data_IF_682790162626
#
_entry.id   IF_682790162626
#
_cell.length_a   1.000
_cell.length_b   1.000
_cell.length_c   1.000
_cell.angle_alpha   90.00
_cell.angle_beta   90.00
_cell.angle_gamma   90.00
#
_symmetry.space_group_name_H-M   'P 1'
#
loop_
_entity.id
_entity.type
_entity.pdbx_description
1 polymer ?
#
# COMPACT_ATOMS: atom_id res chain seq x y z
N UNK A 1 29.45 -2.42 -10.92
CA UNK A 1 29.37 -0.99 -11.72
C UNK A 1 29.42 -1.05 -13.06
N UNK A 2 29.12 -2.33 -14.05
CA UNK A 2 28.95 -2.13 -15.14
C UNK A 2 27.56 -1.90 -15.37
N UNK A 3 26.58 -2.79 -14.54
CA UNK A 3 24.85 -2.84 -14.42
C UNK A 3 24.56 -1.48 -14.31
N UNK A 4 25.65 -0.55 -13.48
CA UNK A 4 24.81 0.65 -12.74
C UNK A 4 25.10 1.77 -14.19
N UNK A 5 26.40 1.87 -15.04
CA UNK A 5 27.01 2.64 -15.87
C UNK A 5 25.49 1.82 -17.02
N UNK A 6 25.58 0.92 -17.45
CA UNK A 6 24.18 0.59 -18.26
C UNK A 6 23.20 1.45 -18.22
N UNK A 7 22.61 1.20 -16.88
CA UNK A 7 21.16 1.55 -16.48
C UNK A 7 21.03 3.26 -17.02
N UNK A 8 22.37 3.79 -16.48
CA UNK A 8 22.31 5.34 -16.89
C UNK A 8 22.53 5.99 -17.68
N UNK A 9 23.18 4.61 -18.95
CA UNK A 9 23.11 5.09 -20.21
C UNK A 9 21.80 5.11 -21.04
N UNK A 10 20.78 4.39 -20.65
CA UNK A 10 19.52 4.30 -21.15
C UNK A 10 18.43 5.00 -20.15
N UNK A 11 18.56 5.02 -19.18
CA UNK A 11 17.35 5.68 -18.69
C UNK A 11 17.66 7.44 -17.54
N UNK A 12 19.37 7.44 -17.67
CA UNK A 12 19.63 8.76 -16.94
C UNK A 12 20.38 8.62 -15.28
N UNK A 13 20.92 9.41 -14.71
CA UNK A 13 21.50 8.44 -13.63
C UNK A 13 20.00 8.44 -12.57
N UNK A 14 20.27 8.13 -11.09
CA UNK A 14 18.89 8.11 -10.38
C UNK A 14 18.59 9.26 -9.85
N UNK A 15 20.05 9.67 -9.96
CA UNK A 15 19.50 11.28 -9.28
C UNK A 15 18.83 12.23 -10.28
N UNK A 16 18.81 12.26 -11.65
CA UNK A 16 18.38 12.94 -12.70
C UNK A 16 16.61 12.63 -12.60
N UNK A 17 16.74 11.28 -12.20
CA UNK A 17 15.05 10.81 -12.08
C UNK A 17 14.60 11.08 -11.22
N UNK A 18 14.87 11.46 -10.38
CA UNK A 18 13.92 12.06 -8.51
C UNK A 18 13.89 13.48 -9.30
N UNK A 19 14.98 14.53 -9.54
CA UNK A 19 14.97 16.34 -10.28
C UNK A 19 13.60 15.80 -11.43
N UNK A 20 13.60 15.32 -11.90
CA UNK A 20 12.98 15.42 -12.81
C UNK A 20 10.96 15.04 -12.18
N UNK A 21 11.05 14.87 -11.18
CA UNK A 21 9.71 14.97 -10.24
C UNK A 21 8.55 15.49 -10.22
N UNK A 22 9.64 17.09 -10.23
CA UNK A 22 8.51 18.42 -10.19
C UNK A 22 7.79 18.44 -11.33
N UNK A 23 8.72 18.57 -12.41
CA UNK A 23 8.40 18.53 -13.93
C UNK A 23 7.69 17.95 -14.16
N UNK A 24 7.51 16.40 -13.89
CA UNK A 24 6.56 15.15 -14.03
C UNK A 24 4.85 15.92 -13.62
N UNK A 25 5.09 15.88 -12.15
CA UNK A 25 4.16 16.71 -11.30
C UNK A 25 3.48 18.01 -12.26
N UNK A 26 4.16 18.86 -12.95
CA UNK A 26 3.37 20.09 -13.65
C UNK A 26 2.73 19.27 -14.65
N UNK A 27 3.97 18.27 -15.33
CA UNK A 27 3.47 17.46 -17.01
C UNK A 27 2.07 17.06 -16.74
N UNK A 28 1.65 16.13 -16.05
CA UNK A 28 0.59 15.63 -15.80
C UNK A 28 -0.72 16.13 -15.20
N UNK A 29 -0.34 17.58 -14.09
CA UNK A 29 -1.32 18.46 -13.52
C UNK A 29 -2.23 19.43 -14.87
N UNK A 30 -0.85 19.87 -16.09
CA UNK A 30 -1.35 20.29 -17.46
C UNK A 30 -2.12 19.89 -18.20
N UNK A 31 -2.09 18.31 -18.26
CA UNK A 31 -2.41 17.32 -18.98
C UNK A 31 -3.45 16.76 -18.84
N UNK A 32 -4.00 16.66 -17.37
CA UNK A 32 -5.36 16.22 -16.42
C UNK A 32 -5.50 17.40 -15.42
N UNK A 33 -5.91 18.21 -15.58
CA UNK A 33 -6.87 19.05 -14.98
C UNK A 33 -7.41 18.44 -13.44
N UNK A 34 -6.59 19.19 -12.02
CA UNK A 34 -7.31 18.70 -11.39
C UNK A 34 -7.05 16.80 -10.74
N UNK A 35 -5.81 16.75 -11.67
CA UNK A 35 -4.70 15.46 -11.02
C UNK A 35 -4.70 16.20 -9.49
N UNK A 36 -4.32 15.81 -8.55
CA UNK A 36 -3.88 15.96 -7.00
C UNK A 36 -2.77 15.07 -7.25
N UNK A 37 -1.49 16.00 -6.38
CA UNK A 37 -0.03 15.71 -6.34
C UNK A 37 0.04 16.16 -5.34
N UNK A 38 0.80 15.71 -4.45
CA UNK A 38 1.72 15.94 -2.91
C UNK A 38 2.71 15.43 -3.13
N UNK A 39 4.00 16.36 -2.93
CA UNK A 39 4.92 16.75 -3.00
C UNK A 39 5.59 17.21 -1.24
N UNK A 40 6.67 15.84 -0.91
CA UNK A 40 7.08 16.35 0.76
C UNK A 40 8.95 16.31 0.20
N UNK A 41 9.53 17.54 0.60
CA UNK A 41 10.98 17.62 0.04
C UNK A 41 11.39 18.42 0.88
N UNK A 42 12.54 18.18 1.49
CA UNK A 42 13.62 19.07 3.05
C UNK A 42 14.51 19.28 2.20
N UNK A 43 15.63 20.81 2.07
CA UNK A 43 16.82 21.48 1.84
C UNK A 43 17.87 20.25 2.55
N UNK A 44 18.84 20.25 1.64
CA UNK A 44 19.75 19.64 2.01
C UNK A 44 20.60 20.19 3.41
N UNK A 45 20.86 19.41 4.25
CA UNK A 45 21.43 20.36 4.76
C UNK A 45 23.50 19.36 5.41
N UNK A 46 24.33 20.44 5.50
CA UNK A 46 25.90 19.90 5.65
C UNK A 46 26.33 20.47 6.40
N UNK A 47 26.61 20.00 7.90
CA UNK A 47 26.56 20.35 9.16
C UNK A 47 25.74 21.31 9.59
N UNK A 48 25.91 22.81 10.18
CA UNK A 48 25.03 23.65 9.88
C UNK A 48 24.89 24.47 8.99
N UNK A 49 25.07 24.39 7.43
CA UNK A 49 24.66 24.99 6.43
C UNK A 49 23.67 24.26 5.86
N UNK A 50 23.13 24.95 5.37
CA UNK A 50 21.41 24.86 4.64
C UNK A 50 22.00 24.54 2.98
N UNK A 51 21.67 23.81 2.13
CA UNK A 51 22.26 23.90 0.94
C UNK A 51 21.36 24.46 0.23
N UNK A 52 20.89 25.79 -0.22
CA UNK A 52 19.75 25.85 -0.81
C UNK A 52 19.34 25.39 -2.28
N UNK A 53 20.57 25.09 -3.00
CA UNK A 53 20.65 24.84 -4.40
C UNK A 53 19.97 23.15 -4.52
N UNK A 54 19.93 22.30 -3.62
CA UNK A 54 19.15 21.08 -3.16
C UNK A 54 18.56 20.56 -2.49
N UNK A 55 17.49 19.59 -2.90
CA UNK A 55 16.12 19.22 -2.20
C UNK A 55 16.72 17.72 -2.35
N UNK A 56 16.14 17.14 -0.94
CA UNK A 56 15.88 15.77 -0.60
C UNK A 56 14.56 15.66 -0.61
N UNK A 57 14.18 14.32 -1.31
CA UNK A 57 12.99 13.63 -1.99
C UNK A 57 12.67 12.74 -0.39
N UNK A 58 11.19 13.21 0.02
CA UNK A 58 10.89 12.02 1.30
C UNK A 58 9.79 11.81 0.72
N UNK A 59 8.60 12.17 -0.08
CA UNK A 59 7.09 11.09 -0.61
C UNK A 59 6.62 11.76 -1.58
N UNK A 60 5.88 11.58 -2.22
CA UNK A 60 5.25 11.65 -3.55
C UNK A 60 4.01 10.98 -3.56
N UNK A 61 2.83 11.99 -3.59
CA UNK A 61 1.77 11.07 -3.53
C UNK A 61 0.65 11.62 -4.87
N UNK A 62 -0.04 11.35 -5.43
CA UNK A 62 -0.90 11.48 -6.68
C UNK A 62 -1.97 10.45 -6.65
N UNK A 63 -3.28 11.27 -6.83
CA UNK A 63 -4.43 10.76 -7.54
C UNK A 63 -4.79 11.30 -9.09
N UNK A 64 -5.13 10.54 -10.37
CA UNK A 64 -6.15 11.01 -11.67
C UNK A 64 -7.68 11.48 -11.30
N UNK A 65 -8.43 12.54 -11.49
CA UNK A 65 -9.32 12.59 -11.46
C UNK A 65 -10.27 11.85 -12.35
N UNK A 66 -9.72 10.75 -13.03
CA UNK A 66 -11.22 9.56 -13.56
C UNK A 66 -10.75 8.38 -12.50
N UNK A 67 -9.61 8.19 -11.52
CA UNK A 67 -9.74 7.28 -10.47
C UNK A 67 -10.80 7.72 -9.36
N UNK A 68 -10.84 9.13 -8.92
CA UNK A 68 -11.87 9.73 -8.11
C UNK A 68 -12.92 9.04 -8.68
N UNK A 69 -13.78 9.55 -10.07
CA UNK A 69 -15.15 9.29 -10.61
C UNK A 69 -15.24 7.99 -10.53
N UNK A 70 -14.06 6.41 -11.12
CA UNK A 70 -14.21 5.02 -11.07
C UNK A 70 -14.72 4.69 -9.87
N UNK A 71 -13.81 5.28 -8.72
CA UNK A 71 -13.74 4.44 -7.41
C UNK A 71 -14.89 4.90 -7.00
N UNK A 72 -16.03 5.66 -7.60
CA UNK A 72 -17.41 6.23 -6.90
C UNK A 72 -18.35 5.24 -7.23
N UNK A 73 -18.11 4.13 -8.31
CA UNK A 73 -18.67 3.40 -8.90
C UNK A 73 -18.77 1.93 -8.80
N UNK A 74 -17.10 2.09 -7.69
CA UNK A 74 -16.47 0.87 -7.27
C UNK A 74 -17.10 0.41 -5.93
N UNK A 75 -17.38 -1.29 -6.02
CA UNK A 75 -17.30 -1.49 -4.04
C UNK A 75 -16.54 -0.63 -3.63
N UNK A 76 -17.36 -0.31 -1.89
CA UNK A 76 -16.60 0.51 -1.09
C UNK A 76 -15.38 -0.12 -0.28
N UNK A 77 -14.74 -1.14 -0.97
CA UNK A 77 -13.37 -1.75 -0.27
C UNK A 77 -12.21 -1.68 -1.22
N UNK A 78 -11.21 -1.14 -0.85
CA UNK A 78 -10.03 -0.96 -1.32
C UNK A 78 -8.74 -1.94 -0.82
N UNK A 79 -7.91 -2.51 -1.20
CA UNK A 79 -6.21 -3.17 -1.17
C UNK A 79 -5.57 -2.12 -1.30
N UNK A 80 -4.16 -2.26 -0.02
CA UNK A 80 -3.66 -0.77 -0.20
C UNK A 80 -1.71 -2.74 -0.39
N UNK A 81 -1.26 -2.26 -1.12
CA UNK A 81 -0.05 -2.85 -1.19
C UNK A 81 1.11 -2.07 -1.69
N UNK A 82 2.08 -2.10 -1.46
CA UNK A 82 3.38 -2.17 -1.67
C UNK A 82 4.60 -2.89 -2.39
N UNK A 83 5.29 -2.13 -3.18
CA UNK A 83 6.28 -3.05 -3.79
C UNK A 83 7.96 -1.94 -4.12
N UNK A 84 8.63 -2.59 -3.15
CA UNK A 84 10.18 -1.78 -3.26
C UNK A 84 10.45 -2.00 -4.56
N UNK A 85 11.11 -0.57 -4.77
CA UNK A 85 11.79 0.28 -5.80
C UNK A 85 13.22 -0.34 -6.01
N UNK A 86 13.82 -1.09 -7.09
CA UNK A 86 15.03 -1.33 -7.47
C UNK A 86 15.95 0.23 -8.19
N UNK A 87 16.99 0.16 -7.46
CA UNK A 87 18.13 1.40 -7.77
C UNK A 87 19.27 1.90 -6.44
N UNK A 88 19.96 2.86 -6.41
CA UNK A 88 20.57 3.29 -5.49
C UNK A 88 20.01 3.89 -4.50
N UNK A 89 19.10 4.03 -4.82
CA UNK A 89 18.03 5.23 -3.77
C UNK A 89 17.11 4.02 -2.87
N UNK A 90 16.67 2.99 -3.31
CA UNK A 90 15.75 1.98 -2.92
C UNK A 90 14.59 3.41 -3.29
N UNK A 91 13.65 3.16 -2.00
CA UNK A 91 12.02 3.16 -2.25
C UNK A 91 10.96 2.09 -1.97
N UNK A 92 9.96 2.76 -1.70
CA UNK A 92 8.64 2.01 -2.03
C UNK A 92 7.28 2.85 -3.00
N UNK A 93 6.80 2.10 -3.28
CA UNK A 93 5.42 2.41 -4.23
C UNK A 93 4.50 1.77 -3.30
N UNK A 94 4.01 2.43 -3.35
CA UNK A 94 2.34 1.78 -2.76
C UNK A 94 1.16 2.02 -3.80
N UNK A 95 0.30 1.37 -4.00
CA UNK A 95 -0.61 1.22 -4.76
C UNK A 95 -1.94 1.17 -3.65
N UNK A 96 -3.16 1.65 -4.34
CA UNK A 96 -4.44 1.68 -3.65
C UNK A 96 -5.52 0.79 -5.02
N UNK A 97 -5.53 -0.21 -4.72
CA UNK A 97 -6.57 -0.91 -5.90
C UNK A 97 -8.08 -1.19 -5.23
N UNK A 98 -9.10 -0.71 -6.05
CA UNK A 98 -10.91 -0.68 -5.90
C UNK A 98 -11.24 -1.94 -6.84
N UNK A 99 -12.25 -2.17 -6.64
CA UNK A 99 -12.92 -3.44 -7.22
C UNK A 99 -13.86 -3.07 -8.10
N UNK A 100 -14.21 -2.75 -9.13
CA UNK A 100 -15.49 -2.70 -9.33
C UNK A 100 -16.68 -3.68 -9.39
N UNK A 101 -17.86 -3.32 -9.65
CA UNK A 101 -19.02 -4.73 -9.80
C UNK A 101 -18.90 -5.55 -9.94
N UNK A 102 -18.33 -6.36 -11.78
CA UNK A 102 -17.71 -6.81 -12.37
C UNK A 102 -16.31 -7.52 -11.38
N UNK A 103 -15.60 -7.57 -10.53
CA UNK A 103 -14.68 -7.77 -10.01
C UNK A 103 -13.20 -7.62 -10.84
N UNK A 104 -13.44 -6.72 -11.37
CA UNK A 104 -12.11 -6.04 -12.23
C UNK A 104 -11.60 -4.70 -11.37
N UNK A 105 -10.21 -5.02 -11.22
CA UNK A 105 -9.20 -4.68 -10.46
C UNK A 105 -8.91 -2.95 -11.10
N UNK A 106 -9.10 -1.93 -10.41
CA UNK A 106 -8.81 -0.86 -10.73
C UNK A 106 -7.16 0.18 -9.60
N UNK A 107 -6.77 0.42 -10.31
CA UNK A 107 -5.52 1.44 -9.91
C UNK A 107 -5.76 2.45 -9.19
N UNK A 108 -6.04 2.98 -8.27
CA UNK A 108 -6.80 4.37 -8.21
C UNK A 108 -5.71 5.41 -7.77
N UNK A 109 -4.96 5.19 -6.98
CA UNK A 109 -4.29 6.21 -5.74
C UNK A 109 -2.57 5.36 -6.06
N UNK A 110 -1.58 6.31 -5.40
CA UNK A 110 -0.38 5.83 -5.82
C UNK A 110 0.64 6.55 -4.65
N UNK A 111 1.36 6.37 -4.51
CA UNK A 111 2.62 6.90 -3.39
C UNK A 111 4.43 6.09 -3.73
N UNK A 112 4.97 7.40 -3.77
CA UNK A 112 6.63 7.19 -4.22
C UNK A 112 6.90 7.63 -2.54
N UNK A 113 7.15 6.30 -2.03
CA UNK A 113 7.85 7.12 -0.47
C UNK A 113 9.46 5.99 -0.64
N UNK A 114 10.39 6.98 0.04
CA UNK A 114 11.58 6.86 0.72
C UNK A 114 11.75 5.35 1.50
N UNK A 115 10.60 4.47 2.12
CA UNK A 115 10.67 3.25 2.58
C UNK A 115 9.12 3.29 3.25
N UNK A 116 8.82 1.85 3.58
CA UNK A 116 7.92 1.77 4.90
C UNK A 116 8.04 1.73 6.15
N UNK A 117 8.09 3.09 6.17
CA UNK A 117 8.17 3.70 8.09
C UNK A 117 7.23 4.32 8.66
N UNK A 118 7.31 4.51 9.63
CA UNK A 118 5.41 4.99 10.55
C UNK A 118 5.38 6.74 9.85
N UNK A 119 6.25 7.82 9.49
CA UNK A 119 6.01 8.53 8.86
C UNK A 119 5.36 8.37 7.24
N UNK A 120 6.18 7.44 6.76
CA UNK A 120 5.40 7.30 5.27
C UNK A 120 4.22 6.84 5.44
N UNK A 121 4.00 5.82 6.21
CA UNK A 121 2.45 5.17 6.42
C UNK A 121 1.57 6.46 6.74
N UNK A 122 2.05 7.17 7.54
CA UNK A 122 0.99 8.60 7.95
C UNK A 122 0.89 9.28 7.10
N UNK A 123 1.61 9.65 5.94
CA UNK A 123 1.71 10.51 5.24
C UNK A 123 0.95 10.03 4.02
N UNK A 124 0.78 8.71 3.50
CA UNK A 124 0.40 8.10 2.59
C UNK A 124 -1.68 8.46 2.82
N UNK A 125 -1.44 7.42 4.46
CA UNK A 125 -3.12 7.16 4.66
C UNK A 125 -3.54 8.86 4.73
N UNK A 126 -2.93 9.51 5.53
CA UNK A 126 -3.75 10.93 5.63
C UNK A 126 -4.00 11.63 4.24
N UNK A 127 -3.66 11.53 3.30
CA UNK A 127 -3.63 11.96 1.95
C UNK A 127 -4.62 11.03 1.21
N UNK A 128 -4.67 9.48 1.11
CA UNK A 128 -5.38 8.85 1.17
C UNK A 128 -6.94 9.19 1.57
N UNK A 129 -7.03 9.15 2.59
CA UNK A 129 -8.16 9.51 3.57
C UNK A 129 -8.91 10.66 2.97
N UNK A 130 -7.90 11.74 3.09
CA UNK A 130 -8.16 13.09 2.85
C UNK A 130 -9.17 13.40 1.22
N UNK A 131 -8.50 12.37 0.21
CA UNK A 131 -8.45 12.77 -1.20
C UNK A 131 -9.65 11.89 -1.67
N UNK A 132 -9.60 10.40 -1.44
CA UNK A 132 -10.31 9.47 -2.06
C UNK A 132 -11.30 8.83 -1.35
N UNK A 133 -11.52 8.84 -0.06
CA UNK A 133 -12.03 8.09 0.82
C UNK A 133 -12.57 9.02 1.81
N UNK A 134 -13.46 9.99 1.94
CA UNK A 134 -13.93 11.08 2.67
C UNK A 134 -15.19 9.96 3.58
N UNK A 135 -16.19 9.54 2.61
CA UNK A 135 -17.33 8.43 3.09
C UNK A 135 -16.95 7.65 4.26
N UNK A 136 -17.80 7.59 4.76
CA UNK A 136 -17.39 6.23 5.90
C UNK A 136 -18.18 4.30 5.35
N UNK A 137 -17.63 3.74 6.32
CA UNK A 137 -17.72 2.49 5.75
C UNK A 137 -17.34 1.20 4.43
N UNK A 138 -15.70 2.24 4.30
CA UNK A 138 -14.78 1.38 3.57
C UNK A 138 -13.99 0.45 4.49
N UNK A 139 -13.83 -1.13 3.16
CA UNK A 139 -13.27 -2.06 3.62
C UNK A 139 -11.67 -1.60 3.23
N UNK A 140 -10.88 -1.59 3.94
CA UNK A 140 -9.79 -1.58 3.73
C UNK A 140 -8.84 -3.16 3.92
N UNK A 141 -8.47 -3.35 2.47
CA UNK A 141 -7.33 -4.92 2.85
C UNK A 141 -5.92 -4.61 2.60
N UNK A 142 -5.23 -5.53 3.71
CA UNK A 142 -3.95 -4.85 3.43
C UNK A 142 -3.34 -6.30 4.10
N UNK A 143 -1.81 -6.35 3.81
CA UNK A 143 -0.69 -6.73 4.30
C UNK A 143 -0.74 -6.88 5.84
N UNK A 144 -0.66 -7.68 6.97
CA UNK A 144 -0.58 -8.01 8.32
C UNK A 144 0.88 -7.42 8.36
N UNK A 145 1.57 -6.45 8.24
CA UNK A 145 2.82 -5.68 8.50
C UNK A 145 2.28 -4.44 9.27
N UNK A 146 3.35 -5.02 10.14
CA UNK A 146 3.48 -4.32 11.43
C UNK A 146 2.99 -2.32 11.49
N UNK A 147 3.85 -2.41 10.27
CA UNK A 147 3.84 -0.62 9.84
C UNK A 147 2.47 -0.17 9.84
N UNK A 148 1.87 -1.04 8.93
CA UNK A 148 0.12 -1.17 8.16
C UNK A 148 -0.65 -0.90 9.25
N UNK A 149 -0.70 -1.92 10.05
CA UNK A 149 -1.05 -2.09 10.94
C UNK A 149 -0.88 -0.91 12.69
N UNK A 150 -0.13 -0.16 12.52
CA UNK A 150 0.32 1.41 13.51
C UNK A 150 -0.59 1.62 13.16
N UNK A 151 -0.25 2.41 11.50
CA UNK A 151 -0.86 3.89 11.51
C UNK A 151 -2.33 3.48 10.82
N UNK A 152 -3.11 2.45 10.41
CA UNK A 152 -4.70 2.32 10.57
C UNK A 152 -5.29 2.45 11.90
N UNK A 153 -4.53 1.84 12.95
CA UNK A 153 -4.85 2.31 14.45
C UNK A 153 -4.49 3.75 14.73
N UNK A 154 -4.34 4.65 14.35
CA UNK A 154 -3.68 5.69 14.94
C UNK A 154 -5.49 6.42 15.23
N UNK A 155 -5.48 6.97 16.15
CA UNK A 155 -6.86 7.21 16.35
C UNK A 155 -7.65 8.64 15.68
N UNK A 156 -6.66 9.19 15.40
CA UNK A 156 -7.07 10.26 14.47
C UNK A 156 -7.12 10.61 12.96
N UNK A 157 -6.92 9.25 11.95
CA UNK A 157 -6.66 9.16 11.35
C UNK A 157 -7.87 9.11 10.04
N UNK A 158 -8.93 8.54 11.08
CA UNK A 158 -10.15 7.79 10.85
C UNK A 158 -10.11 6.65 10.24
N UNK A 159 -9.44 6.03 10.04
CA UNK A 159 -9.40 4.42 10.11
C UNK A 159 -9.44 3.57 10.85
N UNK A 160 -10.39 4.06 12.33
CA UNK A 160 -11.22 3.21 12.72
C UNK A 160 -12.77 2.82 12.89
N UNK A 161 -13.35 1.65 13.15
CA UNK A 161 -15.11 1.79 13.05
C UNK A 161 -15.30 2.79 13.76
N UNK A 162 -16.59 3.44 13.39
CA UNK A 162 -17.16 2.84 12.06
C UNK A 162 -17.05 3.56 10.63
N UNK A 163 -15.98 4.01 10.66
CA UNK A 163 -15.91 4.71 9.18
C UNK A 163 -14.92 3.88 8.51
N UNK A 164 -14.30 2.90 8.92
CA UNK A 164 -13.20 2.03 8.22
C UNK A 164 -13.03 0.89 9.18
N UNK A 165 -13.65 -0.40 8.06
CA UNK A 165 -13.10 -1.58 8.61
C UNK A 165 -11.78 -2.04 8.03
N UNK A 166 -11.09 -3.10 8.77
CA UNK A 166 -9.77 -3.50 7.72
C UNK A 166 -10.30 -5.22 8.06
N UNK A 167 -9.67 -5.78 7.25
CA UNK A 167 -9.27 -7.51 7.01
C UNK A 167 -7.57 -7.38 6.31
N UNK A 168 -7.37 -8.57 6.64
CA UNK A 168 -5.84 -8.85 5.58
C UNK A 168 -6.03 -9.42 4.94
N UNK A 169 -5.54 -9.29 3.68
CA UNK A 169 -4.64 -9.93 2.13
C UNK A 169 -4.95 -11.33 2.52
N UNK A 170 -5.45 -12.42 2.37
CA UNK A 170 -5.29 -13.87 2.61
C UNK A 170 -4.73 -14.32 1.56
N UNK A 171 -3.79 -13.71 0.13
CA UNK A 171 -2.75 -13.96 -0.52
C UNK A 171 -1.22 -13.98 0.37
N UNK A 172 -1.39 -12.62 1.22
CA UNK A 172 0.04 -11.85 2.52
C UNK A 172 -0.44 -13.16 3.50
N UNK A 173 -1.53 -13.48 4.10
CA UNK A 173 -1.53 -14.13 5.24
C UNK A 173 -1.59 -15.98 5.02
N UNK A 174 -1.97 -16.44 3.84
CA UNK A 174 -1.14 -17.73 3.42
C UNK A 174 0.05 -17.80 3.46
N UNK A 175 1.34 -16.93 2.39
CA UNK A 175 2.21 -16.57 2.27
C UNK A 175 3.42 -16.72 3.68
N UNK A 176 2.71 -16.15 4.68
CA UNK A 176 3.05 -15.77 6.09
C UNK A 176 2.84 -16.86 6.79
N UNK A 177 1.95 -17.71 6.72
CA UNK A 177 1.51 -18.79 7.34
C UNK A 177 2.34 -19.90 6.90
N UNK A 178 2.58 -20.28 5.14
CA UNK A 178 3.67 -21.05 4.94
C UNK A 178 5.07 -20.75 5.53
N UNK A 179 5.63 -20.11 5.94
CA UNK A 179 6.95 -19.34 6.80
C UNK A 179 6.97 -20.14 7.84
N UNK A 180 5.84 -19.96 8.34
CA UNK A 180 5.65 -20.31 9.98
C UNK A 180 5.60 -22.01 10.33
N UNK A 181 4.51 -22.36 9.18
CA UNK A 181 4.14 -23.85 9.52
C UNK A 181 3.99 -24.59 7.80
N UNK A 182 4.69 -25.59 8.05
CA UNK A 182 4.92 -26.50 6.73
C UNK A 182 4.08 -27.28 6.45
N UNK A 183 3.74 -27.62 5.06
CA UNK A 183 2.79 -28.46 4.42
C UNK A 183 2.15 -27.92 3.25
N UNK A 184 1.30 -28.67 2.59
CA UNK A 184 0.42 -28.62 1.12
C UNK A 184 -0.99 -28.01 1.93
N UNK A 185 -0.96 -29.60 2.77
CA UNK A 185 -2.93 -29.59 3.51
C UNK A 185 -2.76 -28.78 4.33
N UNK A 186 -1.76 -27.79 5.27
CA UNK A 186 -2.34 -26.92 6.40
C UNK A 186 -2.26 -25.74 5.08
N UNK A 187 -2.21 -25.40 4.51
CA UNK A 187 -1.66 -24.44 3.50
C UNK A 187 -3.82 -24.12 2.90
N UNK A 188 -3.90 -25.62 2.55
CA UNK A 188 -5.34 -25.79 2.07
C UNK A 188 -6.55 -25.51 2.46
N UNK A 189 -6.51 -25.76 4.26
CA UNK A 189 -7.11 -25.81 5.07
C UNK A 189 -7.38 -24.56 5.13
N UNK A 190 -6.03 -23.26 5.33
CA UNK A 190 -6.55 -22.38 6.10
C UNK A 190 -7.35 -21.34 4.68
N UNK A 191 -6.75 -21.69 3.34
CA UNK A 191 -7.71 -21.38 2.23
C UNK A 191 -8.96 -21.61 2.33
N UNK A 192 -9.55 -22.55 2.73
CA UNK A 192 -10.54 -23.50 2.77
C UNK A 192 -11.78 -22.35 3.98
N UNK A 193 -11.29 -22.03 4.64
CA UNK A 193 -11.50 -21.64 5.60
C UNK A 193 -12.21 -19.99 5.40
N UNK A 194 -10.85 -19.37 5.00
CA UNK A 194 -10.83 -17.81 4.93
C UNK A 194 -12.15 -17.87 3.37
N UNK A 195 -12.10 -18.18 2.73
CA UNK A 195 -12.86 -18.49 1.49
C UNK A 195 -14.63 -19.66 1.81
N UNK A 196 -14.58 -19.53 3.05
CA UNK A 196 -16.35 -20.07 3.24
C UNK A 196 -17.23 -19.55 3.44
N UNK A 197 -18.21 -19.81 2.49
CA UNK A 197 -19.38 -19.33 2.04
C UNK A 197 -20.37 -19.22 3.93
N UNK A 198 -20.26 -19.56 4.24
CA UNK A 198 -20.95 -20.10 5.66
C UNK A 198 -20.35 -20.27 6.78
N UNK A 199 -20.81 -19.81 8.12
CA UNK A 199 -19.80 -20.39 9.52
C UNK A 199 -19.57 -21.69 9.56
N UNK A 200 -20.91 -22.39 9.08
CA UNK A 200 -20.69 -23.67 9.58
C UNK A 200 -19.00 -24.36 8.65
N UNK A 201 -19.47 -24.15 7.58
CA UNK A 201 -18.15 -24.66 6.73
C UNK A 201 -17.08 -23.73 7.22
N UNK A 202 -16.39 -22.66 7.91
CA UNK A 202 -15.79 -22.04 8.41
C UNK A 202 -15.21 -22.96 9.54
N UNK A 203 -16.34 -23.07 10.57
CA UNK A 203 -15.93 -23.80 11.48
C UNK A 203 -15.51 -25.60 11.02
N UNK A 204 -15.76 -26.35 10.40
CA UNK A 204 -15.72 -27.59 9.74
C UNK A 204 -14.04 -27.06 9.47
N UNK A 205 -13.77 -26.28 8.41
CA UNK A 205 -12.30 -26.10 7.99
C UNK A 205 -11.22 -26.00 9.16
N UNK A 206 -11.95 -24.39 9.64
CA UNK A 206 -11.11 -24.26 11.26
C UNK A 206 -11.18 -25.19 12.33
N UNK A 207 -11.86 -26.11 12.58
CA UNK A 207 -11.49 -27.22 13.47
C UNK A 207 -11.11 -28.28 12.94
N UNK A 208 -10.57 -28.74 11.63
CA UNK A 208 -9.65 -29.48 10.96
C UNK A 208 -8.10 -28.89 11.00
N UNK A 209 -8.10 -27.82 11.26
CA UNK A 209 -6.81 -27.06 11.50
C UNK A 209 -6.60 -26.93 13.11
N UNK A 210 -7.03 -27.16 13.48
CA UNK A 210 -7.25 -27.17 15.34
C UNK A 210 -6.77 -28.39 15.45
N UNK A 211 -7.34 -29.63 15.12
CA UNK A 211 -6.63 -30.77 15.18
C UNK A 211 -5.74 -31.36 14.56
N UNK A 212 -5.33 -30.66 13.57
CA UNK A 212 -3.35 -31.21 13.31
C UNK A 212 -2.78 -30.10 14.15
N UNK A 213 -2.94 -28.67 14.67
CA UNK A 213 -2.27 -28.05 15.54
C UNK A 213 -2.89 -26.87 15.72
N UNK A 214 -3.05 -26.64 16.72
CA UNK A 214 -3.72 -25.57 17.62
C UNK A 214 -3.45 -23.88 17.66
N UNK A 215 -1.90 -24.55 17.53
CA UNK A 215 -1.12 -23.19 17.68
C UNK A 215 -1.22 -22.33 16.40
N UNK A 216 -2.07 -23.11 15.01
CA UNK A 216 -2.24 -22.53 13.76
C UNK A 216 -2.87 -21.49 14.22
N UNK A 217 -4.56 -22.02 14.43
CA UNK A 217 -5.62 -21.08 15.15
C UNK A 217 -5.37 -20.08 15.57
N UNK A 218 -4.58 -19.84 16.30
CA UNK A 218 -4.26 -18.62 17.48
C UNK A 218 -3.19 -17.78 16.34
N UNK A 219 -2.05 -18.51 15.41
CA UNK A 219 -1.26 -17.80 14.60
C UNK A 219 -2.81 -17.02 13.69
N UNK A 220 -3.72 -17.73 13.05
CA UNK A 220 -4.86 -17.17 11.83
C UNK A 220 -5.82 -15.99 13.03
N UNK A 221 -6.01 -15.68 14.06
CA UNK A 221 -6.10 -14.40 14.58
C UNK A 221 -5.41 -13.23 15.17
#
# INVERSE_FOLDING_TARGET
>A
MAKQKAIAQRYEDWKESYAELPRWMLGVQSTMARTITVLKTSLVRLGDQVDESTVYFHHLFWIFPPCIEAFRQCKPNVSIDGTHLYGKYGGTLLLVLAQDGNLNILPITFALLEGENAESWSFFLSNLRQHMMPQKGILVISDRHNGIRAALKASDGGWLPPRTFRLFCICHVVANFSLSFKGQDVRRMLVNAAYANTEAEFDYWFDIMRTENPTMCDWAN
#
